data_IF_616709115786
#
_entry.id   IF_616709115786
#
_cell.length_a   1.000
_cell.length_b   1.000
_cell.length_c   1.000
_cell.angle_alpha   90.00
_cell.angle_beta   90.00
_cell.angle_gamma   90.00
#
_symmetry.space_group_name_H-M   'P 1'
#
loop_
_entity.id
_entity.type
_entity.pdbx_description
1 polymer ?
#
# COMPACT_ATOMS: atom_id res chain seq x y z
N UNK A 1 66.42 -2.52 -47.15
CA UNK A 1 66.74 -4.03 -46.82
C UNK A 1 66.34 -3.42 -45.07
N UNK A 2 65.19 -4.79 -44.70
CA UNK A 2 64.29 -5.39 -45.12
C UNK A 2 63.15 -5.33 -44.12
N UNK A 3 61.50 -5.90 -44.85
CA UNK A 3 60.66 -6.01 -43.91
C UNK A 3 60.64 -7.07 -42.45
N UNK A 4 59.97 -5.95 -41.41
CA UNK A 4 59.30 -7.28 -40.87
C UNK A 4 57.66 -6.84 -40.18
N UNK A 5 56.65 -7.14 -40.44
CA UNK A 5 55.34 -6.98 -40.58
C UNK A 5 55.06 -7.99 -39.02
N UNK A 6 54.07 -7.42 -38.24
CA UNK A 6 53.15 -8.41 -37.11
C UNK A 6 53.86 -8.17 -36.18
N UNK A 7 53.22 -7.45 -34.92
CA UNK A 7 52.05 -7.65 -34.27
C UNK A 7 51.52 -6.99 -33.24
N UNK A 8 50.53 -5.90 -33.59
CA UNK A 8 49.55 -5.24 -32.97
C UNK A 8 48.89 -6.62 -32.00
N UNK A 9 49.46 -6.96 -30.52
CA UNK A 9 48.55 -7.51 -29.72
C UNK A 9 47.11 -6.70 -29.12
N UNK A 10 45.69 -6.84 -29.48
CA UNK A 10 45.11 -6.47 -29.14
C UNK A 10 44.36 -6.71 -27.78
N UNK A 11 45.14 -5.98 -26.80
CA UNK A 11 44.49 -6.19 -25.18
C UNK A 11 44.33 -5.27 -24.71
N UNK A 12 44.26 -3.51 -24.79
CA UNK A 12 44.38 -2.51 -24.16
C UNK A 12 42.89 -1.93 -24.93
N UNK A 13 41.70 -2.77 -25.50
CA UNK A 13 40.76 -1.91 -25.67
C UNK A 13 39.11 -2.49 -25.53
N UNK A 14 39.56 -4.33 -24.89
CA UNK A 14 38.26 -4.97 -23.99
C UNK A 14 37.79 -4.42 -22.67
N UNK A 15 38.71 -4.00 -21.95
CA UNK A 15 38.27 -3.41 -20.32
C UNK A 15 37.14 -2.64 -20.09
N UNK A 16 37.34 -1.31 -21.53
CA UNK A 16 36.18 -0.49 -21.32
C UNK A 16 35.20 -0.27 -21.41
N UNK A 17 34.64 -1.79 -22.58
CA UNK A 17 33.40 -1.69 -23.58
C UNK A 17 32.40 -2.89 -22.45
N UNK A 18 33.42 -3.97 -21.87
CA UNK A 18 31.83 -4.32 -20.76
C UNK A 18 31.69 -3.78 -20.25
N UNK A 19 32.46 -3.00 -19.35
CA UNK A 19 31.85 -1.81 -18.28
C UNK A 19 31.28 -1.19 -18.44
N UNK A 20 31.35 -0.39 -19.67
CA UNK A 20 30.31 0.52 -20.34
C UNK A 20 29.08 -0.19 -20.84
N UNK A 21 29.15 -1.69 -21.31
CA UNK A 21 27.65 -2.11 -22.03
C UNK A 21 26.88 -2.99 -20.29
N UNK A 22 27.53 -3.19 -19.57
CA UNK A 22 27.03 -3.78 -18.54
C UNK A 22 25.93 -2.71 -17.44
N UNK A 23 26.77 -1.64 -17.48
CA UNK A 23 26.07 -0.69 -17.00
C UNK A 23 24.67 -0.15 -17.88
N UNK A 24 24.88 0.22 -19.06
CA UNK A 24 23.78 0.33 -20.12
C UNK A 24 22.57 -1.02 -20.04
N UNK A 25 23.12 -2.71 -19.85
CA UNK A 25 21.75 -3.09 -19.70
C UNK A 25 21.58 -3.17 -18.40
N UNK A 26 22.21 -2.61 -17.25
CA UNK A 26 21.42 -2.33 -15.91
C UNK A 26 20.48 -1.28 -16.13
N UNK A 27 21.26 -0.02 -16.84
CA UNK A 27 20.52 0.69 -17.03
C UNK A 27 19.20 0.61 -18.05
N UNK A 28 19.19 -0.26 -19.08
CA UNK A 28 17.66 -0.73 -19.65
C UNK A 28 17.36 -1.51 -18.89
N UNK A 29 17.06 -2.60 -17.74
CA UNK A 29 16.62 -3.47 -17.02
C UNK A 29 15.89 -2.46 -16.10
N UNK A 30 16.87 -1.36 -15.23
CA UNK A 30 16.29 -0.29 -14.26
C UNK A 30 14.99 0.61 -15.35
N UNK A 31 15.56 0.68 -16.90
CA UNK A 31 14.28 1.79 -17.57
C UNK A 31 13.20 0.79 -18.22
N UNK A 32 13.22 -0.51 -17.95
CA UNK A 32 12.12 -1.77 -18.11
C UNK A 32 11.27 -1.42 -16.74
N UNK A 33 11.97 -0.73 -15.68
CA UNK A 33 10.78 -0.40 -14.43
C UNK A 33 10.45 0.69 -14.55
N UNK A 34 10.17 1.35 -15.47
CA UNK A 34 9.98 3.10 -15.64
C UNK A 34 8.57 3.05 -17.08
N UNK A 35 8.75 2.08 -17.68
CA UNK A 35 7.41 1.79 -18.86
C UNK A 35 5.66 2.07 -18.37
N UNK A 36 5.73 3.11 -18.95
CA UNK A 36 3.74 3.24 -18.47
C UNK A 36 3.24 1.77 -18.38
N UNK A 37 3.70 0.09 -18.69
CA UNK A 37 2.71 -0.67 -18.64
C UNK A 37 2.42 -1.39 -17.63
N UNK A 38 3.24 -1.10 -16.28
CA UNK A 38 3.27 -1.42 -15.06
C UNK A 38 1.63 -0.81 -14.21
N UNK A 39 1.86 0.47 -14.83
CA UNK A 39 0.94 1.11 -14.46
C UNK A 39 -0.80 0.87 -14.58
N UNK A 40 -1.19 -0.41 -15.14
CA UNK A 40 -2.29 -0.98 -14.94
C UNK A 40 -1.88 -2.10 -13.67
N UNK A 41 -1.37 -1.69 -12.85
CA UNK A 41 -1.87 -2.61 -11.33
C UNK A 41 -3.01 -2.78 -11.64
N UNK A 42 -3.61 -4.47 -11.62
CA UNK A 42 -4.91 -4.87 -11.85
C UNK A 42 -5.20 -4.62 -10.48
N UNK A 43 -5.93 -3.02 -10.17
CA UNK A 43 -6.90 -2.61 -9.01
C UNK A 43 -7.93 -3.27 -9.33
N UNK A 44 -8.05 -4.57 -8.56
CA UNK A 44 -9.89 -5.16 -9.15
C UNK A 44 -11.00 -4.27 -9.08
N UNK A 45 -12.11 -3.78 -10.01
CA UNK A 45 -12.83 -2.67 -10.21
C UNK A 45 -13.24 -2.21 -8.77
N UNK A 46 -13.84 -3.59 -7.90
CA UNK A 46 -13.86 -3.06 -6.61
C UNK A 46 -12.93 -2.13 -5.94
N UNK A 47 -11.56 -3.03 -5.68
CA UNK A 47 -10.50 -2.18 -5.13
C UNK A 47 -11.03 -0.49 -5.46
N UNK A 48 -10.74 -0.68 -6.96
CA UNK A 48 -11.05 0.91 -7.41
C UNK A 48 -12.26 1.71 -6.60
N UNK A 49 -13.68 1.22 -6.21
CA UNK A 49 -14.50 1.81 -5.82
C UNK A 49 -14.77 1.56 -3.99
N UNK A 50 -13.71 1.10 -3.51
CA UNK A 50 -13.15 1.19 -2.16
C UNK A 50 -12.47 2.78 -1.99
N UNK A 51 -11.66 2.81 -3.06
CA UNK A 51 -10.57 4.01 -2.65
C UNK A 51 -11.33 5.27 -3.30
N UNK A 52 -12.01 5.59 -4.45
CA UNK A 52 -12.97 6.45 -4.55
C UNK A 52 -13.93 6.63 -3.21
N UNK A 53 -14.74 5.40 -2.91
CA UNK A 53 -15.53 5.82 -2.06
C UNK A 53 -14.80 6.51 -0.53
N UNK A 54 -13.58 6.05 -0.01
CA UNK A 54 -12.71 6.81 0.53
C UNK A 54 -12.41 7.94 0.09
N UNK A 55 -11.91 8.32 -0.47
CA UNK A 55 -11.76 9.64 -1.33
C UNK A 55 -13.10 10.23 -1.19
N UNK A 56 -14.23 10.14 -1.18
CA UNK A 56 -15.18 11.13 -1.21
C UNK A 56 -15.32 11.70 0.38
N UNK A 57 -15.36 10.16 1.33
CA UNK A 57 -15.65 10.63 2.65
C UNK A 57 -14.11 11.37 3.61
N UNK A 58 -13.29 11.49 2.76
CA UNK A 58 -11.98 12.17 3.08
C UNK A 58 -12.16 13.67 2.66
N UNK A 59 -12.58 13.73 1.71
CA UNK A 59 -12.75 15.26 0.97
C UNK A 59 -14.04 15.86 1.71
N UNK A 60 -15.18 14.99 2.26
CA UNK A 60 -16.23 15.47 2.60
C UNK A 60 -15.84 15.91 4.13
N UNK A 61 -15.05 15.28 4.71
CA UNK A 61 -14.26 15.51 5.71
C UNK A 61 -13.58 16.84 6.20
N UNK A 62 -12.52 16.40 5.41
CA UNK A 62 -11.67 17.79 5.67
C UNK A 62 -11.45 18.69 4.56
N UNK A 63 -13.10 18.83 3.70
CA UNK A 63 -12.97 20.53 2.47
C UNK A 63 -11.85 20.02 2.10
N UNK A 64 -11.12 19.38 1.82
CA UNK A 64 -9.79 19.38 1.18
C UNK A 64 -9.47 18.11 -0.15
N UNK A 65 -9.47 18.51 -0.96
CA UNK A 65 -9.47 17.57 -2.35
C UNK A 65 -8.02 16.56 -2.27
N UNK A 66 -6.96 18.38 -1.86
CA UNK A 66 -5.67 17.48 -1.89
C UNK A 66 -5.14 16.90 -0.58
N UNK A 67 -6.00 16.53 0.65
CA UNK A 67 -5.68 15.54 1.44
C UNK A 67 -6.35 14.58 1.35
N UNK A 68 -7.58 14.31 0.93
CA UNK A 68 -8.03 13.35 0.09
C UNK A 68 -7.22 12.81 -1.20
N UNK A 69 -6.88 13.28 -2.09
CA UNK A 69 -5.83 12.44 -2.62
C UNK A 69 -4.27 12.21 -2.82
N UNK A 70 -3.97 12.93 -1.41
CA UNK A 70 -2.42 12.40 -0.69
C UNK A 70 -3.39 11.30 0.24
N UNK A 71 -4.17 10.86 0.63
CA UNK A 71 -4.72 9.71 1.40
C UNK A 71 -4.53 8.64 0.74
N UNK A 72 -5.53 8.86 -0.50
CA UNK A 72 -5.40 7.39 -1.68
C UNK A 72 -3.91 7.39 -2.04
N UNK A 73 -3.30 8.10 -2.46
CA UNK A 73 -2.19 8.12 -3.35
C UNK A 73 -0.96 7.08 -2.21
N UNK A 74 -1.08 7.69 -0.78
CA UNK A 74 -0.21 6.82 0.08
C UNK A 74 -1.00 5.65 0.77
N UNK A 75 -2.26 5.24 0.29
CA UNK A 75 -2.28 3.76 0.46
C UNK A 75 -2.03 2.86 -0.21
N UNK A 76 -2.67 3.27 -1.81
CA UNK A 76 -1.99 2.42 -3.21
C UNK A 76 -0.34 2.51 -3.24
N UNK A 77 0.54 3.35 -2.93
CA UNK A 77 2.13 3.44 -2.60
C UNK A 77 2.52 2.71 -1.28
N UNK A 78 1.27 2.60 -0.39
CA UNK A 78 2.08 1.65 0.92
C UNK A 78 1.46 -0.07 0.40
N UNK A 79 0.39 -0.33 -0.45
CA UNK A 79 -0.57 -1.40 -0.73
C UNK A 79 0.58 -1.86 -1.77
N UNK A 80 0.85 -1.21 -2.65
CA UNK A 80 2.03 -2.07 -3.63
C UNK A 80 3.15 -2.39 -3.26
N UNK A 81 4.09 -1.58 -1.93
CA UNK A 81 4.96 -2.07 -1.39
C UNK A 81 4.70 -3.29 -0.59
N UNK A 82 3.57 -3.34 0.38
CA UNK A 82 3.37 -4.99 1.06
C UNK A 82 3.38 -6.04 -0.41
N UNK A 83 2.63 -5.80 -1.36
CA UNK A 83 2.81 -6.75 -2.20
C UNK A 83 4.01 -6.93 -3.20
N UNK A 84 5.09 -6.19 -3.11
CA UNK A 84 6.28 -6.57 -3.44
C UNK A 84 7.19 -7.29 -2.54
N UNK A 85 7.08 -7.06 -0.86
CA UNK A 85 7.25 -7.57 0.08
C UNK A 85 6.56 -9.17 0.29
N UNK A 86 5.38 -9.31 -0.12
CA UNK A 86 4.58 -10.37 0.26
C UNK A 86 5.33 -11.38 -0.91
N UNK A 87 5.17 -10.85 -2.21
CA UNK A 87 5.42 -11.78 -3.34
C UNK A 87 6.94 -12.31 -3.23
N UNK A 88 7.66 -11.27 -3.30
CA UNK A 88 9.39 -11.62 -2.97
C UNK A 88 9.51 -12.73 -1.56
N UNK A 89 8.71 -13.18 -0.50
CA UNK A 89 9.30 -13.72 0.59
C UNK A 89 9.65 -12.72 0.87
N UNK A 90 10.07 -11.97 1.40
CA UNK A 90 10.93 -10.88 2.27
C UNK A 90 10.15 -10.80 3.40
N UNK A 91 8.76 -10.96 3.75
CA UNK A 91 7.91 -10.89 5.13
C UNK A 91 7.92 -11.92 5.77
N UNK A 92 8.01 -13.89 5.59
CA UNK A 92 8.71 -14.54 5.52
C UNK A 92 10.24 -14.57 5.81
N UNK A 93 11.16 -14.10 6.19
CA UNK A 93 12.17 -14.34 6.14
C UNK A 93 12.34 -13.87 8.11
N UNK A 94 11.58 -13.21 7.85
CA UNK A 94 11.59 -12.99 9.67
C UNK A 94 10.61 -14.05 10.51
N UNK A 95 11.25 -14.74 11.45
CA UNK A 95 10.78 -15.59 12.39
C UNK A 95 9.16 -15.57 12.75
N UNK A 96 8.81 -14.44 13.16
CA UNK A 96 7.04 -14.53 13.15
C UNK A 96 6.04 -13.40 12.24
N UNK A 97 7.34 -13.04 10.73
CA UNK A 97 6.14 -12.87 9.80
C UNK A 97 5.29 -13.47 9.36
N UNK A 98 4.93 -15.03 9.33
CA UNK A 98 3.45 -15.40 8.90
C UNK A 98 2.31 -14.76 10.23
N UNK A 99 3.17 -15.39 11.49
CA UNK A 99 1.82 -15.03 12.73
C UNK A 99 1.44 -13.76 12.63
N UNK A 100 2.52 -12.75 12.46
CA UNK A 100 1.81 -11.25 12.33
C UNK A 100 1.28 -10.66 11.17
N UNK A 101 1.26 -11.33 9.68
CA UNK A 101 0.52 -11.83 8.94
C UNK A 101 -0.90 -12.27 8.51
N UNK A 102 -1.56 -13.51 9.91
CA UNK A 102 -2.23 -14.00 10.12
C UNK A 102 -3.07 -13.24 11.13
N UNK A 103 -2.35 -12.42 12.13
CA UNK A 103 -3.11 -11.75 12.92
C UNK A 103 -3.29 -10.46 12.32
N UNK A 104 -2.90 -9.73 11.52
CA UNK A 104 -3.26 -8.51 10.36
C UNK A 104 -4.20 -8.50 10.01
N UNK A 105 -4.62 -10.22 9.44
CA UNK A 105 -5.91 -10.29 8.72
C UNK A 105 -6.49 -10.40 9.34
N UNK A 106 -6.56 -11.19 10.82
CA UNK A 106 -7.28 -11.31 11.56
C UNK A 106 -8.25 -9.88 12.06
N UNK A 107 -7.12 -8.61 12.35
CA UNK A 107 -7.47 -7.65 12.46
C UNK A 107 -8.62 -7.16 11.65
N UNK A 108 -8.42 -6.97 10.47
CA UNK A 108 -8.78 -6.33 9.66
C UNK A 108 -10.08 -7.03 9.03
N UNK A 109 -10.27 -8.31 9.57
CA UNK A 109 -11.56 -8.88 9.69
C UNK A 109 -12.38 -8.52 10.82
N UNK A 110 -12.20 -8.44 11.62
CA UNK A 110 -12.68 -7.74 13.31
C UNK A 110 -12.90 -6.26 12.74
N UNK A 111 -12.11 -5.56 12.10
CA UNK A 111 -12.66 -4.02 11.43
C UNK A 111 -14.24 -3.94 10.92
N UNK A 112 -13.97 -5.02 9.97
CA UNK A 112 -15.40 -5.21 8.76
C UNK A 112 -15.77 -5.82 9.27
N UNK A 113 -15.99 -6.44 10.38
CA UNK A 113 -17.14 -7.24 11.02
C UNK A 113 -17.83 -5.67 12.34
N UNK A 114 -16.85 -5.35 12.85
CA UNK A 114 -17.22 -3.87 13.74
C UNK A 114 -17.76 -2.85 12.92
N UNK A 115 -17.17 -2.16 11.95
CA UNK A 115 -18.25 -1.39 11.10
C UNK A 115 -18.81 -1.40 10.57
N UNK A 116 -19.41 -3.09 10.00
CA UNK A 116 -20.69 -3.41 9.94
C UNK A 116 -21.88 -2.87 10.79
N UNK A 117 -21.44 -3.80 12.35
CA UNK A 117 -22.02 -3.21 13.57
C UNK A 117 -22.24 -2.01 13.83
N UNK A 118 -21.54 -1.20 13.71
CA UNK A 118 -21.64 0.35 13.94
C UNK A 118 -22.30 1.32 13.51
N UNK A 119 -22.43 0.49 12.11
CA UNK A 119 -23.47 1.28 10.91
C UNK A 119 -25.08 1.23 11.72
N UNK A 120 -25.06 -0.15 12.11
CA UNK A 120 -26.41 -0.01 12.83
C UNK A 120 -27.28 0.25 14.52
N UNK A 121 -25.59 0.81 14.95
CA UNK A 121 -25.57 1.21 16.37
C UNK A 121 -24.49 1.93 16.72
N UNK A 122 -24.26 3.33 16.47
CA UNK A 122 -23.33 4.44 16.41
C UNK A 122 -23.50 4.21 18.31
N UNK A 123 -22.49 4.39 18.65
CA UNK A 123 -21.84 5.20 19.98
C UNK A 123 -20.39 5.55 20.10
N UNK A 124 -20.11 6.19 21.29
CA UNK A 124 -19.00 6.79 21.29
C UNK A 124 -18.16 5.69 21.92
N UNK A 125 -18.46 4.76 22.61
CA UNK A 125 -17.74 3.96 22.87
C UNK A 125 -17.11 3.06 21.76
N UNK A 126 -18.17 2.59 20.89
CA UNK A 126 -17.92 1.71 20.22
C UNK A 126 -16.51 2.43 18.45
N UNK A 127 -16.78 3.75 18.54
CA UNK A 127 -15.86 4.89 17.18
C UNK A 127 -14.57 4.82 18.56
N UNK A 128 -14.22 4.47 19.83
CA UNK A 128 -13.20 4.33 20.27
C UNK A 128 -12.76 2.79 19.91
N UNK A 129 -13.32 1.97 20.18
CA UNK A 129 -12.67 0.53 20.25
C UNK A 129 -12.29 0.40 18.31
N UNK A 130 -13.28 0.92 17.47
CA UNK A 130 -12.41 1.33 16.15
C UNK A 130 -11.04 1.83 16.08
N UNK A 131 -10.95 2.70 16.59
CA UNK A 131 -10.15 3.71 16.77
C UNK A 131 -8.59 2.61 17.10
N UNK A 132 -8.38 2.01 18.28
CA UNK A 132 -8.08 0.99 18.71
C UNK A 132 -7.34 -0.01 17.53
N UNK A 133 -8.43 -0.69 17.27
CA UNK A 133 -8.29 -1.69 16.12
C UNK A 133 -7.80 -0.96 14.99
N UNK A 134 -7.70 0.16 14.48
CA UNK A 134 -6.85 0.67 13.58
C UNK A 134 -5.56 0.68 13.95
N UNK A 135 -5.27 1.13 15.14
CA UNK A 135 -3.62 1.26 15.69
C UNK A 135 -3.59 -0.37 15.63
N UNK A 136 -4.03 -0.94 16.53
CA UNK A 136 -3.25 -2.23 16.35
C UNK A 136 -2.96 -2.80 14.91
N UNK A 137 -3.40 -2.64 13.37
CA UNK A 137 -3.47 -3.01 12.61
C UNK A 137 -2.32 -2.31 12.30
N UNK A 138 -2.00 -0.39 12.22
CA UNK A 138 -0.79 -0.05 12.26
C UNK A 138 0.42 -0.71 12.55
N UNK A 139 0.91 -1.12 14.27
CA UNK A 139 1.65 -1.58 15.10
C UNK A 139 2.08 -3.26 14.23
N UNK A 140 1.07 -3.51 13.97
CA UNK A 140 1.53 -4.83 13.18
C UNK A 140 1.91 -4.88 11.43
N UNK A 141 1.64 -3.75 10.65
CA UNK A 141 2.20 -3.18 9.51
C UNK A 141 3.30 -2.95 9.68
N UNK A 142 4.10 -2.02 10.84
CA UNK A 142 5.31 -1.71 11.47
C UNK A 142 6.48 -2.79 11.79
N UNK A 143 5.67 -3.67 12.32
CA UNK A 143 6.40 -4.98 12.71
C UNK A 143 6.67 -5.95 11.36
N UNK A 144 5.48 -5.93 10.87
CA UNK A 144 5.92 -6.89 9.51
C UNK A 144 7.21 -5.94 8.36
N UNK A 145 7.28 -4.78 8.72
CA UNK A 145 8.13 -3.97 7.26
C UNK A 145 8.72 -3.28 8.45
N UNK A 146 8.88 -3.04 9.05
CA UNK A 146 9.82 -2.26 10.35
C UNK A 146 11.52 -2.60 9.14
N UNK A 147 11.90 -3.57 9.46
CA UNK A 147 12.95 -4.37 9.41
C UNK A 147 13.53 -4.22 7.77
N UNK A 148 12.70 -3.85 6.72
CA UNK A 148 12.42 -3.89 5.24
C UNK A 148 11.93 -2.64 4.78
N UNK A 149 12.02 -1.48 5.42
CA UNK A 149 11.39 -0.14 4.51
C UNK A 149 12.40 0.90 5.51
N UNK A 150 11.86 1.87 3.87
CA UNK A 150 12.79 3.13 4.30
C UNK A 150 11.68 3.84 5.44
N UNK A 151 12.44 5.11 5.93
CA UNK A 151 11.16 5.96 6.89
C UNK A 151 10.27 6.47 6.26
N UNK A 152 10.32 7.09 4.65
CA UNK A 152 9.67 7.65 3.64
C UNK A 152 8.19 6.30 3.85
N UNK A 153 8.59 4.97 4.02
CA UNK A 153 7.59 4.46 3.77
C UNK A 153 6.26 4.13 5.47
N UNK A 154 6.96 4.19 6.39
CA UNK A 154 6.84 3.93 7.52
C UNK A 154 6.11 5.31 7.87
N UNK A 155 6.57 6.84 7.48
CA UNK A 155 5.90 8.37 7.21
C UNK A 155 4.20 8.03 6.79
N UNK A 156 4.64 7.14 5.75
CA UNK A 156 3.19 6.86 4.72
C UNK A 156 2.15 6.26 5.49
N UNK A 157 2.33 5.01 6.06
CA UNK A 157 1.75 4.63 7.16
C UNK A 157 1.08 5.02 8.33
N UNK A 158 1.61 6.10 8.94
CA UNK A 158 1.63 6.99 9.94
C UNK A 158 0.46 7.85 9.28
N UNK A 159 0.87 8.31 8.75
CA UNK A 159 -0.50 9.42 7.52
C UNK A 159 -1.71 8.62 7.48
N UNK A 160 -1.86 7.35 6.86
CA UNK A 160 -2.93 6.85 6.83
C UNK A 160 -3.33 6.62 7.86
N UNK A 161 -2.76 6.06 8.69
CA UNK A 161 -3.33 5.44 9.81
C UNK A 161 -4.21 6.48 11.11
N UNK A 162 -3.32 7.82 11.27
CA UNK A 162 -3.28 8.92 11.77
C UNK A 162 -4.54 9.53 11.07
N UNK A 163 -5.32 9.41 9.82
CA UNK A 163 -6.19 9.71 8.94
C UNK A 163 -7.58 8.67 9.78
N UNK A 164 -7.63 7.82 9.56
CA UNK A 164 -8.66 7.15 9.26
C UNK A 164 -8.96 6.57 10.46
N UNK A 165 -8.14 7.24 11.85
CA UNK A 165 -8.31 6.82 13.17
C UNK A 165 -8.77 8.00 14.10
N UNK A 166 -8.80 9.06 13.40
CA UNK A 166 -9.09 10.44 13.88
C UNK A 166 -10.51 10.16 14.53
N UNK A 167 -10.51 10.78 15.73
CA UNK A 167 -11.93 10.57 16.61
C UNK A 167 -12.77 11.74 15.35
N UNK A 168 -12.78 12.53 15.03
CA UNK A 168 -13.62 13.59 14.08
C UNK A 168 -14.32 13.23 13.09
N UNK A 169 -12.61 12.68 12.08
CA UNK A 169 -13.38 11.89 11.29
C UNK A 169 -14.14 10.47 10.75
N UNK A 170 -14.11 9.97 12.29
CA UNK A 170 -14.21 8.66 12.73
C UNK A 170 -16.54 9.07 13.17
N UNK A 171 -16.67 10.51 13.68
CA UNK A 171 -17.76 10.63 13.65
C UNK A 171 -18.30 11.07 13.11
N UNK A 172 -17.39 11.79 11.95
CA UNK A 172 -17.84 12.48 10.33
C UNK A 172 -18.56 10.87 9.60
N UNK A 173 -17.57 10.29 9.44
CA UNK A 173 -17.96 8.99 9.05
C UNK A 173 -19.17 8.02 8.96
N UNK A 174 -19.60 7.58 10.78
CA UNK A 174 -20.56 7.41 11.26
C UNK A 174 -21.74 8.79 11.37
N UNK A 175 -22.27 9.31 11.35
CA UNK A 175 -22.65 10.92 11.66
C UNK A 175 -23.89 10.09 11.40
N UNK A 176 -25.39 9.85 11.64
CA UNK A 176 -26.47 9.27 11.65
C UNK A 176 -27.46 10.25 11.13
N UNK A 177 -27.21 11.59 10.85
CA UNK A 177 -27.66 12.59 10.09
C UNK A 177 -27.37 12.61 8.61
N UNK A 178 -25.86 12.10 8.16
CA UNK A 178 -25.59 12.06 6.97
C UNK A 178 -26.22 11.12 5.96
N UNK A 179 -27.33 10.44 5.66
CA UNK A 179 -27.35 9.79 5.01
C UNK A 179 -26.56 9.15 3.67
N UNK A 180 -25.85 10.32 3.24
CA UNK A 180 -24.96 9.55 1.81
C UNK A 180 -23.71 9.00 2.55
N UNK A 181 -23.14 9.33 4.11
CA UNK A 181 -21.80 8.94 4.53
C UNK A 181 -22.25 7.31 5.00
N UNK A 182 -23.53 6.65 5.74
CA UNK A 182 -23.70 5.78 5.37
C UNK A 182 -23.79 4.58 4.08
N UNK A 183 -24.24 5.39 3.02
CA UNK A 183 -24.94 4.78 1.72
C UNK A 183 -22.96 4.45 1.02
N UNK A 184 -22.15 5.22 1.01
CA UNK A 184 -20.73 5.20 0.97
C UNK A 184 -20.12 3.96 1.59
N UNK A 185 -20.38 3.97 3.26
CA UNK A 185 -19.66 2.60 3.96
C UNK A 185 -20.18 1.67 3.63
N UNK A 186 -21.46 1.73 3.28
CA UNK A 186 -22.33 0.70 2.97
C UNK A 186 -21.46 -0.48 1.84
N UNK A 187 -21.37 0.36 0.87
CA UNK A 187 -20.90 0.09 -0.50
C UNK A 187 -19.38 0.36 0.00
N UNK A 188 -18.45 0.51 0.71
CA UNK A 188 -16.88 0.03 0.87
C UNK A 188 -17.10 -0.94 1.87
N UNK A 189 -17.90 -1.35 2.56
CA UNK A 189 -17.99 -2.70 3.71
C UNK A 189 -18.06 -3.93 2.51
N UNK A 190 -19.37 -3.90 1.30
CA UNK A 190 -19.59 -5.08 0.86
C UNK A 190 -18.58 -5.27 0.04
N UNK A 191 -17.83 -4.05 -0.43
CA UNK A 191 -16.45 -4.38 -1.47
C UNK A 191 -15.50 -5.15 -0.90
N UNK A 192 -14.94 -4.48 0.33
CA UNK A 192 -13.93 -5.06 1.07
C UNK A 192 -14.18 -6.44 1.47
N UNK A 193 -15.55 -7.02 2.07
CA UNK A 193 -15.81 -8.19 1.94
C UNK A 193 -16.14 -9.34 1.24
N UNK A 194 -16.16 -8.80 -0.33
CA UNK A 194 -15.99 -9.37 -1.28
C UNK A 194 -14.23 -9.98 -1.79
N UNK A 195 -14.04 -8.21 -1.41
CA UNK A 195 -12.20 -8.74 -1.86
C UNK A 195 -11.62 -9.71 -1.08
N UNK A 196 -11.93 -9.33 0.13
CA UNK A 196 -11.39 -10.71 1.16
C UNK A 196 -11.43 -11.95 1.27
N UNK A 197 -12.74 -12.40 1.04
CA UNK A 197 -13.60 -13.52 0.22
C UNK A 197 -12.86 -14.47 -0.90
N UNK A 198 -12.77 -13.50 -2.26
CA UNK A 198 -11.55 -13.78 -2.80
C UNK A 198 -10.49 -13.78 -3.00
N UNK A 199 -9.50 -13.52 -1.68
CA UNK A 199 -8.79 -13.64 -1.32
C UNK A 199 -7.81 -12.41 -2.14
N UNK A 200 -8.53 -11.25 -2.59
CA UNK A 200 -7.43 -10.34 -3.24
C UNK A 200 -7.04 -8.98 -2.16
N UNK A 201 -7.17 -9.11 -0.93
CA UNK A 201 -6.70 -8.31 -0.12
C UNK A 201 -6.63 -9.55 1.41
#
# INVERSE_FOLDING_TARGET
MEQNYANLSPNHVVSTIAQSRSIRFQKKLCKISSNKYIAKCFIPTRLNRVLNNLHRLAEGFSNNNQIANRLIQKIVKSGNKFKVLYSNRIIFSSPNGEQLLMQLRGDFNGILTFIGILKTYDCMLSRFTLQCLFRNCQGLIHSIIGDHLTQKSLDRIDFIFNFISDADFLAYMFNSKLTLNRAIIVEIIDDLRVLVRDGLI
#
